data_IF_652603233212
#
_entry.id   IF_652603233212
#
_cell.length_a   1.000
_cell.length_b   1.000
_cell.length_c   1.000
_cell.angle_alpha   90.00
_cell.angle_beta   90.00
_cell.angle_gamma   90.00
#
_symmetry.space_group_name_H-M   'P 1'
#
loop_
_entity.id
_entity.type
_entity.pdbx_description
1 polymer ?
#
# COMPACT_ATOMS: atom_id res chain seq x y z
N UNK A 1 -44.28 -64.85 -19.42
CA UNK A 1 -44.18 -64.03 -19.88
C UNK A 1 -43.56 -63.04 -18.92
N UNK A 2 -42.36 -62.83 -18.99
CA UNK A 2 -41.02 -61.94 -18.27
C UNK A 2 -41.12 -61.26 -18.47
N UNK A 3 -41.49 -59.81 -17.68
CA UNK A 3 -41.54 -58.20 -18.32
C UNK A 3 -40.10 -57.93 -18.05
N UNK A 4 -38.92 -57.83 -18.92
CA UNK A 4 -37.60 -56.85 -19.27
C UNK A 4 -37.92 -55.57 -18.70
N UNK A 5 -37.77 -54.78 -17.94
CA UNK A 5 -37.22 -53.68 -17.02
C UNK A 5 -36.03 -52.95 -18.06
N UNK A 6 -36.24 -52.04 -18.91
CA UNK A 6 -35.15 -51.43 -19.38
C UNK A 6 -34.49 -50.46 -18.55
N UNK A 7 -33.14 -50.69 -18.09
CA UNK A 7 -32.53 -49.56 -16.75
C UNK A 7 -32.12 -48.45 -18.16
N UNK A 8 -32.36 -47.26 -17.84
CA UNK A 8 -31.84 -45.92 -18.24
C UNK A 8 -30.11 -45.49 -17.81
N UNK A 9 -29.08 -45.29 -18.29
CA UNK A 9 -27.98 -44.81 -18.44
C UNK A 9 -27.54 -43.67 -17.39
N UNK A 10 -27.30 -44.10 -15.97
CA UNK A 10 -26.31 -43.15 -15.43
C UNK A 10 -25.89 -42.03 -15.98
N UNK A 11 -26.36 -40.91 -16.32
CA UNK A 11 -25.15 -39.31 -16.80
C UNK A 11 -24.79 -39.25 -15.09
N UNK A 12 -22.90 -39.47 -15.61
CA UNK A 12 -22.10 -38.82 -14.41
C UNK A 12 -22.25 -37.08 -14.02
N UNK A 13 -22.29 -36.63 -13.06
CA UNK A 13 -22.27 -35.21 -13.13
C UNK A 13 -21.24 -34.65 -13.67
N UNK A 14 -21.44 -33.11 -14.88
CA UNK A 14 -20.08 -32.90 -15.16
C UNK A 14 -20.29 -31.74 -14.22
N UNK A 15 -18.71 -31.67 -13.33
CA UNK A 15 -18.69 -30.77 -12.31
C UNK A 15 -17.42 -29.39 -13.25
N UNK A 16 -17.60 -28.78 -12.89
CA UNK A 16 -16.71 -27.57 -12.54
C UNK A 16 -15.35 -27.23 -13.68
N UNK A 17 -15.64 -26.29 -14.58
CA UNK A 17 -14.48 -25.69 -15.81
C UNK A 17 -14.94 -24.19 -15.35
N UNK A 18 -16.19 -23.71 -15.15
CA UNK A 18 -16.51 -22.09 -15.14
C UNK A 18 -15.53 -21.47 -14.32
N UNK A 19 -15.38 -22.01 -12.91
CA UNK A 19 -14.51 -21.37 -11.84
C UNK A 19 -13.24 -21.01 -12.09
N UNK A 20 -12.81 -21.60 -13.14
CA UNK A 20 -11.10 -21.55 -13.23
C UNK A 20 -10.70 -20.30 -14.35
N UNK A 21 -11.53 -19.99 -15.41
CA UNK A 21 -11.58 -19.04 -15.97
C UNK A 21 -11.75 -17.43 -15.47
N UNK A 22 -12.82 -17.54 -14.59
CA UNK A 22 -12.90 -16.28 -13.29
C UNK A 22 -12.26 -16.04 -12.52
N UNK A 23 -11.37 -16.95 -12.10
CA UNK A 23 -10.70 -16.34 -11.37
C UNK A 23 -8.92 -15.89 -11.93
N UNK A 24 -9.24 -16.84 -12.67
CA UNK A 24 -7.24 -16.20 -13.65
C UNK A 24 -7.52 -15.03 -14.17
N UNK A 25 -9.26 -14.18 -14.99
CA UNK A 25 -9.40 -13.23 -15.16
C UNK A 25 -9.19 -11.95 -14.29
N UNK A 26 -10.02 -12.35 -12.42
CA UNK A 26 -10.05 -11.46 -11.73
C UNK A 26 -8.48 -11.33 -11.22
N UNK A 27 -7.24 -12.35 -10.79
CA UNK A 27 -5.96 -12.64 -10.84
C UNK A 27 -5.50 -11.42 -11.88
N UNK A 28 -5.21 -11.55 -12.82
CA UNK A 28 -4.95 -10.53 -13.84
C UNK A 28 -5.08 -9.28 -14.24
N UNK A 29 -6.59 -9.03 -13.53
CA UNK A 29 -7.10 -7.52 -13.33
C UNK A 29 -6.01 -7.05 -12.00
N UNK A 30 -6.35 -7.72 -11.43
CA UNK A 30 -5.39 -7.43 -9.42
C UNK A 30 -4.02 -7.02 -9.85
N UNK A 31 -3.40 -7.76 -10.47
CA UNK A 31 -1.80 -7.60 -11.38
C UNK A 31 -1.39 -6.26 -11.71
N UNK A 32 -2.67 -6.11 -12.36
CA UNK A 32 -2.27 -5.23 -13.48
C UNK A 32 -2.38 -3.70 -13.03
N UNK A 33 -3.62 -3.60 -11.69
CA UNK A 33 -3.64 -2.66 -10.76
C UNK A 33 -2.34 -2.30 -10.02
N UNK A 34 -1.93 -3.20 -9.25
CA UNK A 34 -0.68 -3.37 -8.69
C UNK A 34 0.47 -3.05 -9.14
N UNK A 35 0.77 -3.28 -10.57
CA UNK A 35 1.51 -2.85 -11.54
C UNK A 35 1.60 -1.28 -11.74
N UNK A 36 0.28 -1.06 -12.30
CA UNK A 36 0.01 0.47 -12.06
C UNK A 36 0.49 1.15 -11.27
N UNK A 37 -0.27 0.89 -9.82
CA UNK A 37 -0.16 1.76 -8.14
C UNK A 37 1.29 1.74 -8.02
N UNK A 38 1.89 0.35 -8.31
CA UNK A 38 3.76 0.58 -8.51
C UNK A 38 4.12 1.53 -9.05
N UNK A 39 4.05 1.45 -10.63
CA UNK A 39 4.62 2.61 -11.37
C UNK A 39 4.32 4.14 -10.70
N UNK A 40 3.06 4.61 -10.69
CA UNK A 40 3.00 5.55 -9.78
C UNK A 40 3.68 6.24 -8.84
N UNK A 41 3.39 5.22 -8.07
CA UNK A 41 4.63 5.30 -6.56
C UNK A 41 6.34 5.61 -7.25
N UNK A 42 6.16 4.29 -8.14
CA UNK A 42 7.79 5.19 -8.19
C UNK A 42 7.84 6.69 -9.01
N UNK A 43 7.25 6.43 -9.86
CA UNK A 43 7.36 7.76 -10.30
C UNK A 43 6.97 9.18 -9.15
N UNK A 44 5.92 9.28 -8.57
CA UNK A 44 5.85 10.40 -7.52
C UNK A 44 7.38 10.18 -6.64
N UNK A 45 7.71 9.12 -6.05
CA UNK A 45 9.38 9.21 -5.90
C UNK A 45 10.30 9.05 -6.55
N UNK A 46 10.63 10.31 -7.38
CA UNK A 46 11.57 10.30 -8.76
C UNK A 46 10.96 12.00 -8.69
N UNK A 47 9.45 11.79 -9.10
CA UNK A 47 9.41 13.30 -9.22
C UNK A 47 8.19 13.87 -8.29
N UNK A 48 8.56 14.47 -7.43
CA UNK A 48 7.18 14.27 -6.24
C UNK A 48 6.30 15.76 -6.80
N UNK A 49 6.71 16.52 -7.59
CA UNK A 49 6.19 17.53 -8.04
C UNK A 49 5.49 17.46 -9.55
N UNK A 50 5.56 16.16 -9.49
CA UNK A 50 5.19 15.75 -11.08
C UNK A 50 3.60 16.29 -11.36
N UNK A 51 3.11 16.41 -12.71
CA UNK A 51 1.78 16.64 -12.97
C UNK A 51 0.92 14.84 -12.90
N UNK A 52 -0.04 15.07 -13.03
CA UNK A 52 -1.21 13.92 -12.69
C UNK A 52 -1.34 13.02 -14.29
N UNK A 53 -0.85 12.06 -14.53
CA UNK A 53 -1.14 11.29 -15.86
C UNK A 53 -1.81 10.72 -16.04
N UNK A 54 -2.20 10.75 -17.45
CA UNK A 54 -3.36 9.98 -17.54
C UNK A 54 -2.94 8.47 -17.76
N UNK A 55 -4.09 7.71 -18.29
CA UNK A 55 -4.19 5.89 -18.62
C UNK A 55 -2.80 5.37 -19.28
N UNK A 56 -3.41 6.22 -20.64
CA UNK A 56 -2.31 6.16 -21.87
C UNK A 56 -0.96 6.18 -21.58
N UNK A 57 -0.61 7.46 -20.99
CA UNK A 57 0.87 7.24 -20.36
C UNK A 57 1.51 6.45 -19.48
N UNK A 58 0.49 6.31 -18.60
CA UNK A 58 0.65 5.28 -17.52
C UNK A 58 1.29 4.24 -18.35
N UNK A 59 0.10 3.09 -18.98
CA UNK A 59 0.80 2.33 -19.98
C UNK A 59 1.59 2.36 -20.81
N UNK A 60 2.03 2.85 -21.52
CA UNK A 60 2.71 3.30 -22.34
C UNK A 60 4.50 3.62 -21.56
N UNK A 61 4.49 4.00 -20.58
CA UNK A 61 5.31 3.75 -19.71
C UNK A 61 6.05 2.30 -18.88
N UNK A 62 4.60 1.79 -18.31
CA UNK A 62 4.38 0.56 -18.12
C UNK A 62 5.17 -0.53 -18.91
N UNK A 63 6.73 -1.26 -18.86
CA UNK A 63 7.27 -1.99 -19.54
C UNK A 63 6.15 -3.57 -19.32
N UNK A 64 5.77 -4.34 -20.50
CA UNK A 64 4.84 -4.93 -20.57
C UNK A 64 3.36 -5.14 -19.61
N UNK A 65 2.87 -3.71 -19.95
CA UNK A 65 1.37 -3.71 -19.34
C UNK A 65 0.73 -3.52 -20.91
N UNK A 66 -0.40 -4.92 -21.16
CA UNK A 66 -0.70 -4.50 -22.50
C UNK A 66 -2.10 -5.11 -21.36
N UNK A 67 -3.25 -3.91 -21.59
CA UNK A 67 -4.45 -3.93 -21.28
C UNK A 67 -5.39 -4.22 -22.70
N UNK A 68 -6.28 -4.97 -22.20
CA UNK A 68 -7.81 -5.35 -23.10
C UNK A 68 -8.37 -3.90 -22.69
N UNK A 69 -9.37 -3.81 -23.77
CA UNK A 69 -10.95 -2.74 -23.35
C UNK A 69 -11.50 -2.84 -22.27
N UNK A 70 -12.03 -4.12 -21.86
CA UNK A 70 -12.99 -4.47 -20.70
C UNK A 70 -11.93 -3.98 -19.15
N UNK A 71 -10.64 -4.49 -19.41
CA UNK A 71 -9.77 -4.10 -17.86
C UNK A 71 -9.03 -2.40 -18.12
N UNK A 72 -9.49 -1.76 -19.36
CA UNK A 72 -9.23 -0.46 -19.31
C UNK A 72 -10.26 0.31 -18.71
N UNK A 73 -11.64 -0.32 -18.85
CA UNK A 73 -12.48 0.51 -18.62
C UNK A 73 -12.75 0.06 -17.01
N UNK A 74 -13.05 -1.06 -16.18
CA UNK A 74 -12.78 -1.01 -15.70
C UNK A 74 -11.73 -0.53 -14.17
N UNK A 75 -10.50 -0.26 -15.01
CA UNK A 75 -9.36 0.63 -14.11
C UNK A 75 -9.90 1.98 -14.28
N UNK A 76 -10.85 2.52 -15.07
CA UNK A 76 -11.17 3.92 -15.26
C UNK A 76 -12.61 3.89 -14.33
N UNK A 77 -13.30 3.42 -14.63
CA UNK A 77 -14.25 3.45 -13.73
C UNK A 77 -14.57 3.01 -12.24
N UNK A 78 -13.77 1.86 -11.87
CA UNK A 78 -13.90 1.15 -10.84
C UNK A 78 -12.64 1.32 -10.01
N UNK A 79 -11.57 0.49 -10.51
CA UNK A 79 -10.60 0.28 -9.79
C UNK A 79 -9.53 1.39 -9.50
N UNK A 80 -9.21 2.35 -10.06
CA UNK A 80 -8.11 3.84 -9.94
C UNK A 80 -9.06 4.60 -9.22
N UNK A 81 -10.45 5.06 -8.86
CA UNK A 81 -10.62 5.83 -8.51
C UNK A 81 -11.11 5.44 -7.15
N UNK A 82 -11.07 4.12 -6.80
CA UNK A 82 -11.86 3.83 -5.24
C UNK A 82 -10.46 3.37 -4.51
N UNK A 83 -9.40 3.31 -5.56
CA UNK A 83 -8.27 3.22 -4.24
C UNK A 83 -7.88 4.01 -4.11
N UNK A 84 -7.64 4.21 -2.54
CA UNK A 84 -6.94 5.04 -1.39
C UNK A 84 -5.49 5.44 -2.05
N UNK A 85 -4.83 4.68 -2.55
CA UNK A 85 -3.56 5.60 -2.74
C UNK A 85 -3.18 6.07 -3.86
N UNK A 86 -4.37 5.98 -4.22
CA UNK A 86 -4.71 6.93 -6.10
C UNK A 86 -5.23 8.46 -5.88
N UNK A 87 -4.85 9.67 -6.40
CA UNK A 87 -5.92 10.75 -6.33
C UNK A 87 -6.10 10.70 -7.76
N UNK A 88 -7.61 11.17 -8.47
CA UNK A 88 -8.13 11.32 -9.70
C UNK A 88 -8.44 12.60 -9.43
N UNK A 89 -8.22 13.38 -11.08
CA UNK A 89 -8.36 14.52 -11.31
C UNK A 89 -9.32 14.40 -12.87
N UNK A 90 -10.01 15.46 -13.08
CA UNK A 90 -10.72 15.71 -14.65
C UNK A 90 -9.97 17.38 -15.23
N UNK A 91 -8.82 16.83 -15.65
CA UNK A 91 -8.02 18.21 -16.00
C UNK A 91 -8.33 18.01 -17.68
N UNK A 92 -8.41 19.30 -18.34
CA UNK A 92 -8.65 19.52 -19.81
C UNK A 92 -9.34 18.38 -20.61
N UNK A 93 -10.36 17.83 -19.75
CA UNK A 93 -11.59 16.61 -20.20
C UNK A 93 -11.30 15.26 -20.22
N UNK A 94 -9.78 14.94 -19.88
CA UNK A 94 -9.34 14.07 -19.50
C UNK A 94 -9.30 13.51 -18.40
N UNK A 95 -9.27 12.31 -17.96
CA UNK A 95 -9.13 11.32 -16.31
C UNK A 95 -7.57 11.10 -16.62
N UNK A 96 -6.76 12.49 -15.10
CA UNK A 96 -5.70 11.85 -15.20
C UNK A 96 -5.50 11.22 -13.33
N UNK A 97 -4.44 10.84 -13.35
CA UNK A 97 -4.00 10.14 -11.67
C UNK A 97 -2.69 10.53 -11.34
N UNK A 98 -2.85 10.47 -10.11
CA UNK A 98 -1.77 10.58 -9.20
C UNK A 98 -1.29 9.89 -8.49
N UNK A 99 -0.55 9.67 -7.79
CA UNK A 99 0.03 8.92 -6.49
C UNK A 99 -0.28 9.38 -5.43
N UNK A 100 -1.49 9.03 -4.77
CA UNK A 100 -1.69 9.17 -2.93
C UNK A 100 -0.93 8.82 -1.94
N UNK A 101 0.54 9.29 -1.66
CA UNK A 101 1.45 8.76 -0.59
C UNK A 101 0.44 8.25 0.68
N UNK A 102 0.93 7.56 1.35
CA UNK A 102 0.08 7.31 2.56
C UNK A 102 0.31 8.24 3.76
N UNK A 103 1.62 8.54 3.72
CA UNK A 103 2.36 9.70 4.48
C UNK A 103 1.98 10.87 3.79
N UNK A 104 1.91 11.98 4.20
CA UNK A 104 2.21 13.37 3.22
C UNK A 104 3.40 14.27 3.89
N UNK A 105 4.62 13.69 3.43
CA UNK A 105 5.82 13.62 3.15
C UNK A 105 6.90 14.68 2.81
N UNK A 106 7.12 16.20 3.40
CA UNK A 106 7.89 16.80 2.11
C UNK A 106 9.48 16.18 1.59
N UNK A 107 9.46 17.09 0.74
CA UNK A 107 10.53 15.91 0.02
C UNK A 107 11.86 16.47 -0.05
N UNK A 108 12.23 17.94 0.34
CA UNK A 108 13.51 18.85 0.46
C UNK A 108 13.38 18.72 1.72
N UNK A 109 14.06 19.85 2.22
CA UNK A 109 14.50 20.15 3.46
C UNK A 109 13.58 20.13 5.00
N UNK A 110 12.26 19.49 5.09
CA UNK A 110 11.76 19.92 5.83
C UNK A 110 11.28 18.21 6.01
N UNK A 111 11.56 17.40 4.86
CA UNK A 111 11.82 15.59 5.24
C UNK A 111 11.48 15.04 6.72
N UNK A 112 12.51 15.69 7.39
CA UNK A 112 13.13 15.20 8.55
C UNK A 112 11.82 15.50 9.99
N UNK A 113 11.63 16.99 9.37
CA UNK A 113 10.93 17.70 10.44
C UNK A 113 8.79 17.23 10.12
N UNK A 114 8.59 17.00 9.06
CA UNK A 114 7.41 16.51 8.72
C UNK A 114 7.18 14.73 9.12
N UNK A 115 8.12 14.26 8.84
CA UNK A 115 7.91 13.03 9.61
C UNK A 115 7.95 12.96 10.97
N UNK A 116 8.68 14.04 11.58
CA UNK A 116 8.45 14.00 13.41
C UNK A 116 7.04 14.95 13.03
N UNK A 117 6.58 15.67 12.96
CA UNK A 117 5.13 16.68 13.09
C UNK A 117 3.78 15.41 13.09
N UNK A 118 4.40 14.69 11.81
CA UNK A 118 3.06 13.51 11.74
C UNK A 118 2.95 13.13 12.98
N UNK A 119 4.55 11.61 13.30
CA UNK A 119 4.53 11.22 14.30
C UNK A 119 3.99 11.99 15.82
N UNK A 120 4.13 13.15 16.02
CA UNK A 120 3.53 14.09 17.12
C UNK A 120 1.46 13.42 16.88
N UNK A 121 1.46 14.67 15.53
CA UNK A 121 -0.04 14.30 16.11
C UNK A 121 -0.51 12.76 15.97
N UNK A 122 0.06 11.58 15.10
CA UNK A 122 -0.24 10.49 15.68
C UNK A 122 -0.37 10.22 17.13
N UNK A 123 0.55 10.47 17.96
CA UNK A 123 0.68 10.46 19.14
C UNK A 123 -0.47 10.90 20.01
N UNK A 124 -0.84 11.94 19.37
CA UNK A 124 -1.90 12.62 20.03
C UNK A 124 -2.88 12.07 19.84
N UNK A 125 -3.24 11.57 18.51
CA UNK A 125 -4.99 11.13 17.98
C UNK A 125 -4.69 9.84 18.76
N UNK A 126 -5.54 8.85 18.24
CA UNK A 126 -5.59 7.50 19.08
C UNK A 126 -4.91 6.14 17.94
N UNK A 127 -4.19 6.73 17.15
CA UNK A 127 -3.53 5.69 16.25
C UNK A 127 -2.08 6.36 16.36
N UNK A 128 -1.80 5.53 17.85
CA UNK A 128 -0.27 6.19 17.90
C UNK A 128 0.82 5.81 17.27
N UNK A 129 1.10 4.85 15.94
CA UNK A 129 2.07 4.37 15.44
C UNK A 129 2.03 4.05 14.08
N UNK A 130 3.56 4.70 13.26
CA UNK A 130 3.57 4.11 11.77
C UNK A 130 4.39 3.16 11.23
N UNK A 131 4.28 2.49 10.62
CA UNK A 131 4.99 1.39 9.71
C UNK A 131 5.81 2.22 9.09
N UNK A 132 7.51 1.40 9.10
CA UNK A 132 8.29 1.79 8.29
C UNK A 132 8.16 1.84 6.51
N UNK A 133 7.25 0.70 6.51
CA UNK A 133 6.96 0.86 5.58
C UNK A 133 6.07 2.07 4.56
N UNK A 134 5.44 2.50 5.62
CA UNK A 134 4.79 3.78 5.34
C UNK A 134 5.30 5.07 4.75
N UNK A 135 6.13 4.77 5.63
CA UNK A 135 6.95 6.10 5.43
C UNK A 135 8.32 6.34 3.63
N UNK A 136 8.88 4.82 3.59
CA UNK A 136 9.37 4.56 2.47
C UNK A 136 8.72 4.40 1.72
N UNK A 137 7.12 3.89 1.24
CA UNK A 137 5.88 4.43 0.15
C UNK A 137 5.93 5.65 -0.09
N UNK A 138 6.14 6.98 0.51
CA UNK A 138 6.04 8.29 0.86
C UNK A 138 7.58 8.81 0.29
N UNK A 139 8.71 8.46 0.68
CA UNK A 139 9.64 9.14 0.68
C UNK A 139 10.93 8.46 0.26
N UNK A 140 11.59 8.68 -0.45
CA UNK A 140 13.18 8.06 -1.23
C UNK A 140 14.50 7.71 0.16
N UNK A 141 13.86 9.54 0.89
CA UNK A 141 15.36 9.03 1.94
C UNK A 141 14.67 8.66 3.21
N UNK A 142 13.32 7.41 3.29
CA UNK A 142 12.83 7.09 4.60
C UNK A 142 14.37 6.33 5.55
N UNK A 143 14.99 5.59 5.06
CA UNK A 143 15.67 4.82 5.80
C UNK A 143 16.75 5.91 6.56
N UNK A 144 17.36 7.16 6.03
CA UNK A 144 17.85 7.96 6.24
C UNK A 144 17.37 8.39 7.33
N UNK A 145 16.23 9.27 7.33
CA UNK A 145 15.41 9.97 8.16
C UNK A 145 14.96 9.42 9.15
N UNK A 146 14.54 7.92 9.23
CA UNK A 146 14.18 7.00 10.34
C UNK A 146 15.25 7.12 11.05
N UNK A 147 16.74 6.41 10.78
CA UNK A 147 17.81 6.77 11.39
C UNK A 147 18.14 7.76 11.88
N UNK A 148 18.10 8.86 11.65
CA UNK A 148 17.97 10.75 11.84
C UNK A 148 17.56 10.42 13.31
N UNK A 149 16.27 9.98 13.13
CA UNK A 149 15.63 10.39 14.19
C UNK A 149 15.58 9.51 15.43
N UNK A 150 15.79 8.22 15.29
CA UNK A 150 16.38 7.25 16.10
C UNK A 150 17.55 7.77 16.88
N UNK A 151 18.97 8.46 16.53
CA UNK A 151 19.75 8.88 17.04
C UNK A 151 19.24 10.15 17.78
N UNK A 152 18.69 10.73 17.12
CA UNK A 152 18.33 11.82 18.20
C UNK A 152 17.19 11.47 19.15
N UNK A 153 16.97 10.52 19.40
CA UNK A 153 16.28 9.78 20.36
C UNK A 153 14.56 10.37 20.81
N UNK A 154 14.61 10.80 19.62
CA UNK A 154 13.30 11.48 19.55
C UNK A 154 11.90 10.56 18.83
N UNK A 155 12.08 9.31 18.00
CA UNK A 155 11.38 8.25 17.77
C UNK A 155 11.65 6.81 18.89
N UNK A 156 11.02 5.99 18.99
CA UNK A 156 11.37 4.44 19.00
C UNK A 156 10.84 3.43 18.39
N UNK A 157 11.48 2.67 17.74
CA UNK A 157 11.21 1.61 16.89
C UNK A 157 10.53 0.44 17.55
N UNK A 158 9.22 -0.41 17.82
CA UNK A 158 9.33 -1.93 17.79
C UNK A 158 8.90 -2.57 16.38
N UNK A 159 9.28 -4.26 16.70
CA UNK A 159 8.82 -5.03 15.61
C UNK A 159 7.72 -5.96 15.93
N UNK A 160 6.77 -5.37 15.15
CA UNK A 160 5.59 -6.24 15.57
C UNK A 160 5.67 -8.16 15.07
N UNK A 161 4.69 -8.40 15.10
CA UNK A 161 4.58 -9.91 14.81
C UNK A 161 4.57 -10.78 13.56
N UNK A 162 4.75 -9.49 12.59
CA UNK A 162 5.04 -9.84 11.37
C UNK A 162 6.22 -9.70 10.59
N UNK A 163 7.30 -9.27 11.69
CA UNK A 163 8.46 -8.52 11.29
C UNK A 163 8.44 -7.36 10.42
N UNK A 164 7.17 -6.50 10.82
CA UNK A 164 7.04 -4.98 10.15
C UNK A 164 7.55 -4.44 11.77
N UNK A 165 7.94 -3.23 10.89
CA UNK A 165 9.22 -2.12 12.10
C UNK A 165 7.82 -1.25 11.82
N UNK A 166 7.59 -0.81 13.58
CA UNK A 166 6.57 -0.13 13.68
C UNK A 166 7.29 1.16 14.60
N UNK A 167 6.86 2.67 13.87
CA UNK A 167 7.39 3.86 14.90
C UNK A 167 6.66 4.53 15.77
N UNK A 168 6.92 5.35 16.67
CA UNK A 168 6.37 5.98 17.77
C UNK A 168 7.20 7.12 17.96
N UNK A 169 6.36 8.23 18.37
CA UNK A 169 7.12 9.33 18.75
C UNK A 169 7.72 9.14 20.18
N UNK A 170 8.76 9.88 20.73
CA UNK A 170 9.30 9.93 22.11
C UNK A 170 9.06 11.14 22.85
N UNK A 171 8.75 11.12 23.72
CA UNK A 171 7.86 12.68 23.97
C UNK A 171 9.47 12.22 25.19
N UNK A 172 10.11 13.25 25.23
CA UNK A 172 11.84 13.58 25.82
C UNK A 172 11.38 13.88 27.63
N UNK A 173 9.90 14.97 27.79
CA UNK A 173 9.04 14.96 28.88
C UNK A 173 9.05 13.83 29.79
N UNK A 174 8.87 12.72 29.33
CA UNK A 174 8.82 11.44 30.39
C UNK A 174 9.75 10.69 30.40
N UNK A 175 10.73 10.84 29.94
CA UNK A 175 12.17 10.57 30.22
C UNK A 175 12.55 9.89 31.33
N UNK A 176 12.49 8.37 31.98
CA UNK A 176 12.48 8.90 33.59
C UNK A 176 14.27 7.94 33.71
N UNK A 177 15.32 8.35 33.83
CA UNK A 177 16.14 7.60 33.83
C UNK A 177 16.28 6.50 34.95
N UNK A 178 16.08 5.47 34.47
CA UNK A 178 15.48 3.94 35.65
C UNK A 178 17.02 3.30 35.21
N UNK A 179 17.58 3.28 36.48
CA UNK A 179 18.70 2.32 36.75
C UNK A 179 18.65 0.66 36.08
N UNK A 180 19.64 0.23 35.80
CA UNK A 180 19.55 -1.54 35.11
C UNK A 180 19.28 -2.38 36.34
N UNK A 181 19.09 -1.86 37.70
CA UNK A 181 19.36 -2.80 38.47
C UNK A 181 17.53 -2.67 39.06
N UNK A 182 17.46 -1.61 39.33
CA UNK A 182 15.93 -1.06 39.75
C UNK A 182 15.02 -2.11 38.70
N UNK A 183 15.36 -2.12 37.19
CA UNK A 183 14.23 -2.48 35.91
C UNK A 183 14.65 -4.26 36.31
N UNK A 184 15.74 -4.83 36.27
CA UNK A 184 16.40 -6.07 36.89
C UNK A 184 14.94 -6.27 37.86
N UNK A 185 15.27 -6.09 39.12
CA UNK A 185 14.56 -6.45 40.76
C UNK A 185 12.88 -6.24 40.32
N UNK A 186 12.54 -5.34 39.47
CA UNK A 186 11.06 -5.33 38.81
C UNK A 186 10.33 -6.20 38.05
N UNK A 187 11.58 -6.70 37.85
CA UNK A 187 11.34 -8.22 36.83
C UNK A 187 11.17 -9.43 37.18
N UNK A 188 11.67 -9.13 38.67
CA UNK A 188 12.05 -10.52 39.46
C UNK A 188 10.56 -10.91 40.12
#
# INVERSE_FOLDING_TARGET
>A
MTSFVQQKPKQKPLKRLSNITSQNSTQNKSWQLAKIIEFLRLYYLKNPHSDHLTLDEIVKQCENLSLDCSTEQWLITEALPNNPRVDMQLIDNSTKFHYKPPLQIEHDQGQVRSVLDILKTLYETYDKTTAVEDIQASNTKANMIVKRLKEKGKIVGYTGKNKKEFLVYNDSKLNLPIHSDFIQQWRS
#
